data_IF_359256717148
#
_entry.id   IF_359256717148
#
_cell.length_a   1.000
_cell.length_b   1.000
_cell.length_c   1.000
_cell.angle_alpha   90.00
_cell.angle_beta   90.00
_cell.angle_gamma   90.00
#
_symmetry.space_group_name_H-M   'P 1'
#
loop_
_entity.id
_entity.type
_entity.pdbx_description
1 polymer ?
#
# COMPACT_ATOMS: atom_id res chain seq x y z
N UNK A 1 -33.39 -10.29 -36.63
CA UNK A 1 -32.18 -9.30 -37.06
C UNK A 1 -32.13 -9.01 -35.47
N UNK A 2 -30.87 -9.29 -34.06
CA UNK A 2 -30.82 -8.56 -33.17
C UNK A 2 -29.18 -8.54 -32.78
N UNK A 3 -28.72 -7.61 -33.17
CA UNK A 3 -27.53 -6.73 -33.41
C UNK A 3 -26.57 -7.09 -31.94
N UNK A 4 -25.68 -7.35 -31.73
CA UNK A 4 -25.08 -7.86 -30.43
C UNK A 4 -24.52 -6.19 -29.89
N UNK A 5 -24.34 -5.39 -28.83
CA UNK A 5 -24.03 -4.56 -28.51
C UNK A 5 -22.52 -4.64 -28.49
N UNK A 6 -21.37 -4.04 -28.99
CA UNK A 6 -19.86 -3.95 -28.72
C UNK A 6 -19.94 -3.76 -27.32
N UNK A 7 -18.86 -4.99 -26.68
CA UNK A 7 -18.78 -4.36 -25.40
C UNK A 7 -17.38 -3.48 -25.28
N UNK A 8 -17.61 -2.81 -25.05
CA UNK A 8 -16.56 -1.91 -24.55
C UNK A 8 -15.29 -2.30 -23.85
N UNK A 9 -14.30 -3.15 -24.56
CA UNK A 9 -13.17 -3.46 -23.50
C UNK A 9 -12.56 -2.37 -23.09
N UNK A 10 -12.27 -2.25 -21.33
CA UNK A 10 -11.69 -1.31 -21.02
C UNK A 10 -10.53 -1.40 -21.39
N UNK A 11 -9.98 -0.45 -22.09
CA UNK A 11 -8.52 -0.38 -22.58
C UNK A 11 -7.72 0.26 -21.09
N UNK A 12 -7.62 -0.90 -20.06
CA UNK A 12 -5.94 -0.73 -19.54
C UNK A 12 -4.99 -0.92 -20.41
N UNK A 13 -4.26 -0.75 -21.43
CA UNK A 13 -2.97 -0.34 -21.63
C UNK A 13 -2.24 0.19 -20.39
N UNK A 14 -1.36 -1.37 -19.56
CA UNK A 14 -0.57 -1.09 -19.12
C UNK A 14 0.58 -0.14 -19.87
N UNK A 15 0.68 0.81 -19.74
CA UNK A 15 2.25 1.45 -20.06
C UNK A 15 3.05 0.93 -18.86
N UNK A 16 4.05 -0.18 -19.70
CA UNK A 16 4.92 -0.37 -18.42
C UNK A 16 5.46 0.77 -17.54
N UNK A 17 4.99 1.30 -16.67
CA UNK A 17 5.60 1.90 -15.65
C UNK A 17 6.06 1.10 -15.09
N UNK A 18 7.45 0.92 -15.06
CA UNK A 18 9.23 0.49 -14.42
C UNK A 18 8.35 0.44 -12.54
N UNK A 19 7.50 0.25 -12.43
CA UNK A 19 6.93 0.71 -10.82
C UNK A 19 7.06 -0.87 -10.28
N UNK A 20 8.09 -1.13 -9.67
CA UNK A 20 8.51 -2.19 -8.73
C UNK A 20 7.44 -2.49 -7.01
N UNK A 21 6.81 -1.73 -7.19
CA UNK A 21 5.37 -2.02 -5.91
C UNK A 21 4.00 -1.41 -6.70
N UNK A 22 2.65 -2.61 -5.85
CA UNK A 22 1.67 -2.40 -6.26
C UNK A 22 1.47 -1.27 -4.96
N UNK A 23 0.05 0.21 -5.40
CA UNK A 23 -0.84 0.81 -5.05
C UNK A 23 -1.02 0.23 -3.73
N UNK A 24 -1.55 1.09 -2.80
CA UNK A 24 -2.08 0.45 -1.66
C UNK A 24 -2.86 1.84 -0.80
N UNK A 25 -3.68 1.75 -0.38
CA UNK A 25 -4.44 3.20 0.83
C UNK A 25 -4.04 2.86 2.14
N UNK A 26 -3.73 3.72 2.98
CA UNK A 26 -3.94 3.75 4.53
C UNK A 26 -5.55 3.80 4.51
N UNK A 27 -5.93 2.70 5.11
CA UNK A 27 -7.32 2.88 5.52
C UNK A 27 -7.31 3.03 6.95
N UNK A 28 -6.64 3.24 7.85
CA UNK A 28 -6.84 2.93 8.84
C UNK A 28 -6.15 2.27 9.90
N UNK A 29 -6.24 2.38 11.25
CA UNK A 29 -5.51 1.76 12.05
C UNK A 29 -6.25 0.46 12.63
N UNK A 30 -5.80 -0.52 13.10
CA UNK A 30 -6.40 -1.26 13.72
C UNK A 30 -7.64 -0.99 14.77
N UNK A 31 -8.32 -1.61 14.96
CA UNK A 31 -9.67 -0.93 16.13
C UNK A 31 -10.78 -1.55 16.26
N UNK A 32 -10.85 -1.88 17.63
CA UNK A 32 -12.33 -2.23 17.96
C UNK A 32 -13.47 -0.71 18.27
N UNK A 33 -13.93 -1.43 18.82
CA UNK A 33 -15.95 0.03 18.47
C UNK A 33 -15.07 0.95 19.54
N UNK A 34 -14.64 1.16 20.33
CA UNK A 34 -14.33 1.83 21.31
C UNK A 34 -12.54 2.38 21.05
N UNK A 35 -11.84 1.40 20.94
CA UNK A 35 -10.33 1.63 21.22
C UNK A 35 -9.40 1.36 19.72
N UNK A 36 -8.68 2.32 19.83
CA UNK A 36 -7.56 2.24 18.65
C UNK A 36 -6.26 1.91 18.75
N UNK A 37 -5.47 1.32 18.17
CA UNK A 37 -4.46 0.44 17.93
C UNK A 37 -3.37 1.08 17.13
N UNK A 38 -2.79 2.06 17.40
CA UNK A 38 -1.78 2.60 16.45
C UNK A 38 -0.76 1.82 16.30
N UNK A 39 -0.15 1.00 16.34
CA UNK A 39 1.30 -0.21 16.30
C UNK A 39 0.67 -0.98 15.12
N UNK A 40 -0.42 -0.91 14.37
CA UNK A 40 -0.54 -2.20 13.24
C UNK A 40 -1.68 -1.36 12.25
N UNK A 41 -1.00 -0.47 10.74
CA UNK A 41 -2.24 0.03 9.98
C UNK A 41 -2.43 -1.46 9.02
N UNK A 42 -4.09 -0.82 8.97
CA UNK A 42 -4.55 -1.65 7.75
C UNK A 42 -4.30 -0.96 6.63
N UNK A 43 -3.97 -1.79 5.63
CA UNK A 43 -3.74 -0.93 4.04
C UNK A 43 -4.86 -1.94 3.25
N UNK A 44 -5.48 -1.16 2.12
CA UNK A 44 -6.29 -1.97 1.50
C UNK A 44 -5.21 -1.92 0.04
N UNK A 45 -4.69 -3.03 -0.74
CA UNK A 45 -3.84 -2.72 -2.20
C UNK A 45 -5.17 -3.02 -3.31
N UNK A 46 -4.51 -2.39 -4.35
CA UNK A 46 -5.16 -2.96 -5.68
C UNK A 46 -4.90 -3.58 -6.23
N UNK A 47 -6.24 -4.28 -6.48
CA UNK A 47 -6.38 -5.19 -7.36
C UNK A 47 -6.61 -6.27 -6.79
N UNK A 48 -6.67 -6.64 -5.37
CA UNK A 48 -6.34 -7.81 -4.54
C UNK A 48 -8.11 -7.42 -3.79
N UNK A 49 -8.62 -8.83 -3.94
CA UNK A 49 -10.14 -8.70 -3.26
C UNK A 49 -10.25 -10.01 -2.50
N UNK A 50 -9.16 -11.27 -2.72
CA UNK A 50 -9.64 -12.01 -1.86
C UNK A 50 -8.58 -11.70 -0.64
N UNK A 51 -8.73 -12.80 0.65
CA UNK A 51 -7.81 -13.24 1.50
C UNK A 51 -6.01 -14.34 1.03
N UNK A 52 -6.94 -14.90 0.11
CA UNK A 52 -5.67 -16.17 -0.19
C UNK A 52 -4.75 -15.13 -1.37
N UNK A 53 -4.89 -13.91 -2.13
CA UNK A 53 -4.45 -13.28 -2.81
C UNK A 53 -3.69 -12.67 -2.07
N UNK A 54 -4.58 -12.11 -1.02
CA UNK A 54 -3.35 -10.69 0.20
C UNK A 54 -2.33 -11.45 0.79
N UNK A 55 -2.16 -13.17 1.25
CA UNK A 55 -1.59 -13.65 1.31
C UNK A 55 -0.20 -13.79 0.62
N UNK A 56 0.44 -13.65 -0.41
CA UNK A 56 1.38 -13.55 -1.03
C UNK A 56 2.15 -12.31 -0.57
N UNK A 57 1.16 -11.26 -0.45
CA UNK A 57 1.98 -10.05 0.21
C UNK A 57 2.62 -10.32 1.65
N UNK A 58 1.98 -10.96 2.53
CA UNK A 58 2.78 -11.29 3.62
C UNK A 58 4.02 -11.26 3.44
N UNK A 59 4.85 -10.60 4.24
CA UNK A 59 6.43 -10.31 4.74
C UNK A 59 7.42 -9.34 3.58
N UNK A 60 6.12 -9.12 2.80
CA UNK A 60 6.39 -7.57 1.70
C UNK A 60 7.01 -6.28 2.68
N UNK A 61 7.86 -5.69 1.72
CA UNK A 61 8.49 -4.42 2.14
C UNK A 61 7.53 -3.15 1.96
N UNK A 62 6.79 -2.22 2.60
CA UNK A 62 5.96 -1.56 2.53
C UNK A 62 6.71 -0.01 3.07
N UNK A 63 5.97 0.67 2.19
CA UNK A 63 6.39 2.41 2.42
C UNK A 63 5.55 3.57 2.33
N UNK A 64 5.72 4.01 2.82
CA UNK A 64 4.70 5.37 3.22
C UNK A 64 6.04 6.73 2.87
N UNK A 65 5.49 7.04 1.22
CA UNK A 65 6.11 8.35 0.96
C UNK A 65 5.59 9.58 1.28
N UNK A 66 6.24 10.71 2.01
CA UNK A 66 5.61 12.01 1.98
C UNK A 66 6.70 13.08 1.63
N UNK A 67 5.93 14.21 1.57
CA UNK A 67 6.76 15.28 1.56
C UNK A 67 6.93 16.69 2.51
N UNK A 68 7.77 17.15 3.45
CA UNK A 68 8.20 17.90 3.92
C UNK A 68 8.80 19.53 3.88
N UNK A 69 8.63 20.41 4.61
CA UNK A 69 8.62 21.55 4.14
C UNK A 69 10.49 21.51 3.89
N UNK A 70 11.08 21.21 4.90
CA UNK A 70 11.98 21.63 5.68
C UNK A 70 13.05 20.49 4.66
N UNK A 71 14.13 20.42 4.42
CA UNK A 71 15.01 19.37 3.64
C UNK A 71 15.96 18.72 4.58
N UNK A 72 16.10 17.34 4.71
CA UNK A 72 16.88 16.40 5.41
C UNK A 72 17.97 15.69 4.05
N UNK A 73 19.24 15.47 5.03
CA UNK A 73 19.78 14.62 4.33
C UNK A 73 19.45 13.50 4.17
N UNK A 74 19.75 12.63 3.15
CA UNK A 74 19.52 11.47 2.62
C UNK A 74 21.18 10.58 2.58
N UNK A 75 20.88 9.36 2.74
CA UNK A 75 22.05 8.39 2.74
C UNK A 75 22.42 8.38 1.17
N UNK A 76 23.51 8.69 0.85
CA UNK A 76 24.14 8.48 -0.52
C UNK A 76 23.15 9.07 -1.76
N UNK A 77 22.61 10.51 -1.16
CA UNK A 77 21.78 11.35 -2.25
C UNK A 77 21.81 12.96 -1.96
N UNK A 78 21.86 13.83 -2.61
CA UNK A 78 21.17 14.95 -2.08
C UNK A 78 20.30 15.14 -1.56
N UNK A 79 20.18 16.61 -0.43
CA UNK A 79 19.71 16.88 0.75
C UNK A 79 18.28 16.86 0.04
N UNK A 80 17.00 16.64 0.21
CA UNK A 80 15.80 16.08 -0.30
C UNK A 80 14.24 16.24 0.53
N UNK A 81 13.24 17.07 0.33
CA UNK A 81 12.12 17.22 0.71
C UNK A 81 11.52 15.77 1.27
N UNK A 82 11.49 14.62 0.26
CA UNK A 82 10.96 13.25 0.34
C UNK A 82 11.33 12.82 1.52
N UNK A 83 10.60 12.42 2.34
CA UNK A 83 10.62 11.41 3.47
C UNK A 83 10.05 10.15 3.32
N UNK A 84 10.54 9.01 4.34
CA UNK A 84 9.86 7.63 4.19
C UNK A 84 9.72 6.85 5.47
N UNK A 85 8.52 6.24 5.64
CA UNK A 85 8.33 5.61 6.70
C UNK A 85 8.40 4.11 6.00
N UNK A 86 9.63 3.63 6.83
CA UNK A 86 9.17 1.65 5.97
C UNK A 86 8.60 0.89 7.12
N UNK A 87 8.35 0.41 6.62
CA UNK A 87 7.27 -1.21 7.23
C UNK A 87 7.41 -2.22 6.74
N UNK A 88 6.73 -3.28 7.00
CA UNK A 88 6.48 -4.73 6.43
C UNK A 88 4.79 -5.15 6.65
N UNK A 89 4.30 -6.09 5.79
CA UNK A 89 3.41 -6.54 5.43
C UNK A 89 3.21 -7.72 7.09
N UNK A 90 2.06 -7.78 7.60
CA UNK A 90 2.53 -9.19 8.78
C UNK A 90 1.28 -9.81 8.51
N UNK A 91 0.10 -9.44 7.84
CA UNK A 91 -0.60 -10.52 7.97
C UNK A 91 -1.93 -9.99 6.96
N UNK A 92 -2.59 -10.93 6.44
CA UNK A 92 -3.97 -10.97 5.86
C UNK A 92 -4.93 -9.65 6.62
N UNK A 93 -5.53 -9.40 6.38
CA UNK A 93 -6.55 -8.59 7.40
C UNK A 93 -8.14 -8.69 6.60
N UNK A 94 -9.58 -9.54 7.36
CA UNK A 94 -10.50 -9.68 6.90
C UNK A 94 -10.31 -10.45 5.58
N UNK A 95 -11.55 -10.44 4.75
CA UNK A 95 -11.82 -11.43 3.56
C UNK A 95 -11.65 -10.38 2.28
N UNK A 96 -11.68 -9.37 2.36
CA UNK A 96 -11.25 -8.34 0.93
C UNK A 96 -10.25 -7.87 0.86
N UNK A 97 -9.46 -8.96 0.54
CA UNK A 97 -7.67 -8.61 0.72
C UNK A 97 -6.99 -7.17 0.82
N UNK A 98 -7.39 -6.30 1.99
CA UNK A 98 -6.85 -6.05 2.83
C UNK A 98 -5.48 -6.44 3.35
N UNK A 99 -4.54 -6.07 4.13
CA UNK A 99 -3.43 -6.66 5.47
C UNK A 99 -3.14 -5.61 6.34
N UNK A 100 -2.72 -6.60 7.21
CA UNK A 100 -2.21 -5.60 8.27
C UNK A 100 -0.53 -5.18 7.98
N UNK A 101 -0.53 -3.82 8.34
CA UNK A 101 1.24 -3.38 8.15
C UNK A 101 2.00 -3.35 9.86
N UNK A 102 3.03 -3.40 10.03
CA UNK A 102 3.65 -2.60 11.41
C UNK A 102 4.85 -1.86 10.41
N UNK A 103 5.06 -0.79 11.14
CA UNK A 103 5.99 0.50 10.38
C UNK A 103 6.85 0.55 11.37
N UNK A 104 7.80 0.77 10.93
CA UNK A 104 9.18 1.25 12.13
C UNK A 104 8.95 2.39 12.57
N UNK A 105 7.97 3.24 12.64
CA UNK A 105 7.54 4.33 12.92
C UNK A 105 6.16 4.24 12.81
N UNK A 106 5.57 4.51 13.90
CA UNK A 106 3.85 4.50 13.69
C UNK A 106 3.82 5.47 12.16
N UNK A 107 2.50 5.17 11.57
CA UNK A 107 1.95 5.73 10.37
C UNK A 107 1.65 7.50 11.48
N UNK A 108 1.34 8.30 10.69
CA UNK A 108 0.42 10.00 11.30
C UNK A 108 -0.84 9.33 10.77
N UNK A 109 -1.65 10.14 11.69
CA UNK A 109 -2.96 9.75 11.35
C UNK A 109 -3.68 10.98 9.77
N UNK A 110 -2.38 11.81 9.36
CA UNK A 110 -2.71 12.38 7.98
C UNK A 110 -1.72 12.02 6.87
N UNK A 111 -1.61 10.39 7.27
CA UNK A 111 -1.64 9.29 6.26
C UNK A 111 -2.91 8.88 5.91
N UNK A 112 -3.75 8.97 6.58
CA UNK A 112 -5.61 8.07 6.37
C UNK A 112 -5.73 8.40 5.05
N UNK A 113 -6.18 7.66 3.89
CA UNK A 113 -6.25 7.70 2.97
C UNK A 113 -5.36 7.97 1.88
N UNK A 114 -4.20 8.56 2.39
CA UNK A 114 -3.51 8.49 1.40
C UNK A 114 -2.70 7.03 1.00
N UNK A 115 -2.11 7.41 -0.22
CA UNK A 115 -0.98 6.43 -0.75
C UNK A 115 0.35 5.51 -0.15
N UNK A 116 0.50 4.42 -0.07
CA UNK A 116 1.25 3.33 0.33
C UNK A 116 1.57 2.78 -1.15
N UNK A 117 2.83 2.24 -0.54
CA UNK A 117 3.82 1.49 -1.55
C UNK A 117 4.06 0.31 -1.23
N UNK A 118 3.60 -0.65 -1.71
CA UNK A 118 4.21 -2.18 -0.86
C UNK A 118 4.85 -2.95 -1.92
N UNK A 119 5.79 -2.59 -2.09
CA UNK A 119 7.21 -3.46 -2.35
C UNK A 119 6.77 -4.58 -2.69
N UNK A 120 7.56 -5.68 -4.37
CA UNK A 120 7.25 -6.82 -4.57
C UNK A 120 8.38 -7.52 -3.44
N UNK A 121 9.58 -6.95 -2.69
CA UNK A 121 10.33 -7.91 -2.07
C UNK A 121 10.34 -7.89 -0.11
N UNK A 122 10.64 -8.55 0.41
CA UNK A 122 11.61 -9.56 -0.54
C UNK A 122 10.57 -10.73 -1.38
N UNK A 123 11.31 -11.25 -2.23
CA UNK A 123 10.83 -12.28 -3.25
C UNK A 123 10.38 -13.20 -2.56
N UNK A 124 9.35 -14.05 -3.03
CA UNK A 124 8.76 -15.64 -2.24
C UNK A 124 8.24 -16.06 -3.69
N UNK A 125 8.78 -15.61 -4.93
CA UNK A 125 8.27 -16.44 -6.04
C UNK A 125 9.32 -17.46 -6.44
#
# INVERSE_FOLDING_TARGET
>A
MAEAAPTVARKNDPALNGRLYVKAVFSGFTRGQRNQNETSSILKLDNVYNKNDAQWYVGKRVVYVYKAHNKKNVAGAAPSRVRCIWGRVTRSHGNTGAVRAKFHKNLPATALGQRIRVMLYPSNI
#
